data_IF_348919658393
#
_entry.id   IF_348919658393
#
_cell.length_a   1.000
_cell.length_b   1.000
_cell.length_c   1.000
_cell.angle_alpha   90.00
_cell.angle_beta   90.00
_cell.angle_gamma   90.00
#
_symmetry.space_group_name_H-M   'P 1'
#
loop_
_entity.id
_entity.type
_entity.pdbx_description
1 polymer ?
#
# COMPACT_ATOMS: atom_id res chain seq x y z
N UNK A 1 -27.63 -30.00 -12.07
CA UNK A 1 -26.71 -30.34 -13.05
C UNK A 1 -25.62 -29.68 -12.61
N UNK A 2 -24.30 -29.64 -11.62
CA UNK A 2 -23.27 -29.36 -11.20
C UNK A 2 -21.90 -29.12 -12.12
N UNK A 3 -21.54 -28.38 -12.75
CA UNK A 3 -20.09 -28.40 -12.96
C UNK A 3 -19.43 -26.80 -12.97
N UNK A 4 -19.10 -27.10 -11.72
CA UNK A 4 -17.28 -26.53 -11.93
C UNK A 4 -17.03 -25.50 -11.41
N UNK A 5 -16.21 -24.75 -10.28
CA UNK A 5 -15.70 -25.84 -9.04
C UNK A 5 -14.00 -25.28 -9.38
N UNK A 6 -13.84 -24.33 -10.02
CA UNK A 6 -12.56 -23.82 -9.58
C UNK A 6 -12.16 -22.80 -8.79
N UNK A 7 -11.51 -23.14 -7.78
CA UNK A 7 -11.40 -22.27 -6.45
C UNK A 7 -11.68 -21.24 -6.32
N UNK A 8 -12.63 -20.58 -5.96
CA UNK A 8 -13.14 -19.11 -5.33
C UNK A 8 -12.19 -18.63 -4.19
N UNK A 9 -11.40 -19.19 -4.13
CA UNK A 9 -10.14 -18.52 -3.45
C UNK A 9 -10.74 -16.75 -3.22
N UNK A 10 -11.36 -15.79 -2.66
CA UNK A 10 -11.40 -14.53 -2.50
C UNK A 10 -10.78 -13.97 -2.60
N UNK A 11 -9.82 -13.57 -3.66
CA UNK A 11 -8.55 -12.89 -3.72
C UNK A 11 -8.69 -11.57 -2.86
N UNK A 12 -8.10 -12.00 -1.69
CA UNK A 12 -7.53 -10.10 -0.94
C UNK A 12 -6.22 -9.66 -1.94
N UNK A 13 -6.56 -8.52 -2.08
CA UNK A 13 -5.90 -7.54 -2.61
C UNK A 13 -5.31 -6.22 -1.67
N UNK A 14 -3.72 -6.64 -1.65
CA UNK A 14 -2.90 -5.31 -1.22
C UNK A 14 -2.31 -4.31 -1.75
N UNK A 15 -2.34 -2.78 -1.88
CA UNK A 15 -2.01 -2.05 -2.72
C UNK A 15 -1.26 -1.06 -2.33
N UNK A 16 0.31 -1.13 -2.49
CA UNK A 16 0.98 -0.34 -1.71
C UNK A 16 1.31 0.53 -2.44
N UNK A 17 0.76 0.56 -4.08
CA UNK A 17 1.15 1.91 -4.52
C UNK A 17 0.50 3.04 -5.34
N UNK A 18 -0.11 4.08 -4.92
CA UNK A 18 -1.32 4.64 -5.45
C UNK A 18 -1.97 4.74 -6.61
N UNK A 19 -1.05 4.53 -7.96
CA UNK A 19 -1.31 4.08 -9.09
C UNK A 19 -1.87 3.01 -9.23
N UNK A 20 -1.46 1.89 -8.42
CA UNK A 20 -2.02 0.32 -8.67
C UNK A 20 -3.24 0.50 -7.96
N UNK A 21 -3.46 1.12 -6.79
CA UNK A 21 -4.59 1.08 -6.23
C UNK A 21 -5.93 1.95 -6.71
N UNK A 22 -5.42 2.39 -7.57
CA UNK A 22 -6.59 3.61 -8.66
C UNK A 22 -6.66 2.37 -9.61
N UNK A 23 -6.11 1.50 -10.12
CA UNK A 23 -6.25 0.67 -11.20
C UNK A 23 -6.86 -0.36 -10.74
N UNK A 24 -7.30 -0.85 -9.36
CA UNK A 24 -7.89 -1.80 -8.62
C UNK A 24 -8.99 -1.38 -8.63
N UNK A 25 -9.34 -0.22 -8.64
CA UNK A 25 -10.13 0.72 -8.07
C UNK A 25 -11.35 0.84 -9.93
N UNK A 26 -10.58 1.39 -10.43
CA UNK A 26 -10.86 1.62 -12.03
C UNK A 26 -11.65 -0.03 -12.54
N UNK A 27 -11.05 -0.89 -12.27
CA UNK A 27 -11.10 -2.63 -12.41
C UNK A 27 -12.58 -3.15 -11.74
N UNK A 28 -13.20 -2.21 -11.28
CA UNK A 28 -14.22 -2.46 -10.09
C UNK A 28 -13.93 -3.23 -9.00
N UNK A 29 -12.91 -4.01 -8.73
CA UNK A 29 -12.09 -4.52 -7.57
C UNK A 29 -12.19 -4.08 -6.34
N UNK A 30 -12.18 -2.47 -6.00
CA UNK A 30 -12.16 -2.31 -4.57
C UNK A 30 -12.69 -2.80 -3.54
N UNK A 31 -13.78 -3.89 -3.64
CA UNK A 31 -14.23 -4.66 -2.84
C UNK A 31 -13.39 -5.46 -1.81
N UNK A 32 -12.55 -5.97 -3.21
CA UNK A 32 -11.33 -6.88 -2.67
C UNK A 32 -10.27 -6.24 -2.29
N UNK A 33 -10.02 -5.01 -2.25
CA UNK A 33 -9.05 -4.33 -1.38
C UNK A 33 -8.74 -4.02 -0.12
N UNK A 34 -8.36 -5.04 0.85
CA UNK A 34 -7.88 -5.18 2.03
C UNK A 34 -6.94 -4.12 2.95
N UNK A 35 -6.14 -3.52 2.34
CA UNK A 35 -5.09 -3.07 2.54
C UNK A 35 -4.37 -2.15 1.59
N UNK A 36 -4.00 -1.12 2.12
CA UNK A 36 -3.74 0.28 1.19
C UNK A 36 -1.94 0.98 2.26
N UNK A 37 -0.93 1.87 1.12
CA UNK A 37 -0.16 2.22 1.93
C UNK A 37 -0.89 3.77 2.09
N UNK A 38 -0.32 4.64 2.83
CA UNK A 38 -0.57 5.84 3.68
C UNK A 38 -0.74 7.03 2.28
N UNK A 39 -0.10 6.37 1.34
CA UNK A 39 -0.36 7.71 0.46
C UNK A 39 -1.18 7.27 -0.67
N UNK A 40 -2.07 6.33 -0.64
CA UNK A 40 -3.32 5.39 -1.81
C UNK A 40 -4.19 6.85 -1.18
N UNK A 41 -4.98 7.30 -1.71
CA UNK A 41 -6.00 8.53 -1.50
C UNK A 41 -6.76 8.72 -2.56
N UNK A 42 -7.09 8.28 -3.67
CA UNK A 42 -7.81 8.12 -4.43
C UNK A 42 -8.54 6.44 -4.74
N UNK A 43 -9.37 6.18 -5.97
CA UNK A 43 -10.44 7.41 -5.16
C UNK A 43 -11.00 7.52 -3.79
N UNK A 44 -11.65 8.36 -3.15
CA UNK A 44 -11.58 8.95 -1.98
C UNK A 44 -12.53 7.97 -1.18
N UNK A 45 -13.10 6.60 -1.14
CA UNK A 45 -13.66 5.69 -0.60
C UNK A 45 -12.11 4.78 -0.18
N UNK A 46 -11.16 4.75 -0.87
CA UNK A 46 -10.42 4.01 -0.41
C UNK A 46 -9.36 4.56 0.86
N UNK A 47 -9.50 5.38 1.17
CA UNK A 47 -9.12 5.95 2.27
C UNK A 47 -9.82 5.33 3.41
N UNK A 48 -10.99 4.64 3.42
CA UNK A 48 -11.31 3.88 4.36
C UNK A 48 -10.75 2.79 4.76
N UNK A 49 -9.70 1.97 3.84
CA UNK A 49 -8.96 0.88 3.72
C UNK A 49 -8.09 0.89 5.13
N UNK A 50 -7.79 -0.33 5.64
CA UNK A 50 -6.38 -0.20 6.24
C UNK A 50 -5.75 0.45 5.75
N UNK A 51 -4.77 0.98 6.70
CA UNK A 51 -2.92 1.27 5.96
C UNK A 51 -2.10 0.55 6.34
N UNK A 52 -1.60 -0.45 5.49
CA UNK A 52 -0.67 -1.50 6.39
C UNK A 52 0.95 -1.30 5.91
N UNK A 53 0.83 -0.09 5.30
CA UNK A 53 2.45 0.41 5.21
C UNK A 53 2.37 1.74 5.23
N UNK A 54 3.49 2.23 5.62
CA UNK A 54 3.60 3.59 6.18
C UNK A 54 5.08 3.93 5.90
N UNK A 55 5.42 5.07 5.32
CA UNK A 55 7.01 5.83 5.74
C UNK A 55 7.32 6.01 6.84
N UNK A 56 8.29 5.36 7.41
CA UNK A 56 9.60 6.02 8.72
C UNK A 56 9.45 7.79 8.52
N UNK A 57 10.05 8.45 7.13
CA UNK A 57 9.86 9.50 7.19
C UNK A 57 8.41 10.61 6.53
N UNK A 58 8.79 11.26 8.19
CA UNK A 58 7.54 12.71 7.49
C UNK A 58 8.61 13.59 6.91
N UNK A 59 8.22 13.55 5.58
CA UNK A 59 9.07 14.55 4.67
C UNK A 59 8.59 15.97 4.53
N UNK A 60 7.31 16.52 5.19
CA UNK A 60 6.79 17.88 5.15
C UNK A 60 7.71 19.06 5.96
N UNK A 61 8.06 20.17 5.11
CA UNK A 61 8.85 21.05 5.71
C UNK A 61 10.63 20.13 5.35
N UNK A 62 10.94 19.38 4.78
CA UNK A 62 12.17 19.08 4.52
C UNK A 62 12.85 19.38 3.54
N UNK A 63 14.09 19.78 3.22
CA UNK A 63 14.56 19.86 1.94
C UNK A 63 15.05 18.86 0.98
N UNK A 64 14.99 18.60 0.01
CA UNK A 64 14.78 17.63 -0.81
C UNK A 64 16.42 16.39 -0.89
N UNK A 65 17.59 17.55 -0.24
CA UNK A 65 18.84 16.81 -0.30
C UNK A 65 18.82 16.35 1.94
N UNK A 66 17.87 16.80 2.09
CA UNK A 66 17.71 15.95 3.26
C UNK A 66 17.10 14.86 3.54
N UNK A 67 16.01 14.58 2.40
CA UNK A 67 15.50 13.59 2.31
C UNK A 67 16.30 12.23 1.76
N UNK A 68 17.12 12.88 0.77
CA UNK A 68 17.82 11.98 0.05
C UNK A 68 19.12 11.18 0.90
N UNK A 69 19.95 12.46 1.71
CA UNK A 69 20.60 11.99 3.13
C UNK A 69 20.45 10.46 3.99
N UNK A 70 18.79 10.98 4.41
CA UNK A 70 18.25 10.02 4.98
C UNK A 70 17.84 8.82 4.47
N UNK A 71 17.44 8.82 3.31
CA UNK A 71 17.30 7.09 2.28
C UNK A 71 18.31 7.10 2.70
N UNK A 72 19.61 7.04 2.11
CA UNK A 72 20.90 7.05 1.45
C UNK A 72 21.80 6.38 2.74
N UNK A 73 21.17 7.34 4.06
CA UNK A 73 21.72 6.77 5.29
C UNK A 73 21.16 5.67 5.55
N UNK A 74 19.79 5.07 5.93
CA UNK A 74 19.14 4.07 6.30
C UNK A 74 19.36 2.83 5.39
N UNK A 75 19.76 2.77 3.67
CA UNK A 75 19.89 2.07 2.87
C UNK A 75 21.39 1.02 3.22
N UNK A 76 22.15 2.52 3.69
CA UNK A 76 23.72 1.67 3.99
C UNK A 76 23.52 1.02 5.26
N UNK A 77 22.51 1.25 6.46
CA UNK A 77 22.62 0.85 7.56
C UNK A 77 22.21 -0.60 7.83
N UNK A 78 21.39 -1.37 6.43
CA UNK A 78 20.37 -2.16 6.16
C UNK A 78 18.59 -1.96 7.06
N UNK A 79 18.52 -0.44 7.16
CA UNK A 79 18.04 -0.35 7.62
C UNK A 79 16.13 -0.54 6.98
N UNK A 80 15.23 -0.16 7.15
CA UNK A 80 13.75 -0.10 6.16
C UNK A 80 13.24 1.35 6.38
N UNK A 81 13.02 1.82 4.87
CA UNK A 81 12.30 2.90 4.93
C UNK A 81 10.57 3.10 5.57
N UNK A 82 10.59 1.97 5.21
CA UNK A 82 8.72 1.65 5.62
C UNK A 82 8.51 0.97 6.54
N UNK A 83 7.26 1.43 7.70
CA UNK A 83 6.82 0.20 8.56
C UNK A 83 5.81 -0.57 7.49
N UNK A 84 6.17 -1.81 8.35
CA UNK A 84 4.75 -2.91 7.51
C UNK A 84 3.75 -3.50 8.86
N UNK A 85 3.03 -3.33 8.53
CA UNK A 85 1.91 -3.98 9.81
C UNK A 85 1.60 -5.38 9.22
N UNK A 86 2.45 -6.21 9.66
CA UNK A 86 2.42 -7.73 9.04
C UNK A 86 1.33 -8.21 9.33
N UNK A 87 0.45 -7.88 10.73
CA UNK A 87 -0.60 -8.67 11.46
C UNK A 87 -1.77 -8.16 11.00
N UNK A 88 -1.81 -7.25 10.00
CA UNK A 88 -2.78 -6.60 9.17
C UNK A 88 -3.00 -7.68 7.53
N UNK A 89 -2.29 -8.68 7.10
CA UNK A 89 -1.98 -9.13 6.36
C UNK A 89 -2.84 -10.50 6.19
#
# INVERSE_FOLDING_TARGET
MATGGEGAFPHRIVSLLPGATEMVASLGLEDRLVGVSQACDFPPSVRTKPVVVRSRLETRGMDPAEVDRWVSSQLKQGGSLYDLDAPAL
#
